data_IF_577816882522
#
_entry.id   IF_577816882522
#
_cell.length_a   1.000
_cell.length_b   1.000
_cell.length_c   1.000
_cell.angle_alpha   90.00
_cell.angle_beta   90.00
_cell.angle_gamma   90.00
#
_symmetry.space_group_name_H-M   'P 1'
#
loop_
_entity.id
_entity.type
_entity.pdbx_description
1 polymer ?
#
# COMPACT_ATOMS: atom_id res chain seq x y z
N UNK A 1 7.99 7.18 16.82
CA UNK A 1 8.51 6.86 15.39
C UNK A 1 8.36 7.89 14.57
N UNK A 2 7.04 8.40 14.63
CA UNK A 2 6.88 9.22 13.22
C UNK A 2 8.28 10.30 13.02
N UNK A 3 8.43 11.05 14.40
CA UNK A 3 8.80 12.15 14.10
C UNK A 3 10.23 12.03 13.74
N UNK A 4 10.84 11.19 14.07
CA UNK A 4 12.17 10.02 13.57
C UNK A 4 12.38 10.14 12.09
N UNK A 5 10.98 9.69 11.59
CA UNK A 5 11.16 9.33 9.94
C UNK A 5 10.66 10.86 9.12
N UNK A 6 10.19 11.71 10.07
CA UNK A 6 9.66 13.43 9.31
C UNK A 6 11.04 13.89 9.23
N UNK A 7 12.19 13.66 10.36
CA UNK A 7 13.50 14.62 10.22
C UNK A 7 14.31 13.86 9.45
N UNK A 8 14.66 12.55 9.28
CA UNK A 8 15.29 11.84 7.91
C UNK A 8 14.81 12.13 6.71
N UNK A 9 13.11 12.35 6.64
CA UNK A 9 12.83 12.82 5.22
C UNK A 9 13.09 14.49 5.10
N UNK A 10 13.72 15.11 6.21
CA UNK A 10 13.70 16.41 6.22
C UNK A 10 15.31 16.44 5.08
N UNK A 11 15.80 15.81 6.30
CA UNK A 11 17.65 15.93 5.99
C UNK A 11 17.43 15.30 4.43
N UNK A 12 17.15 14.23 4.09
CA UNK A 12 17.42 13.80 2.65
C UNK A 12 16.92 14.78 1.67
N UNK A 13 15.76 15.54 1.86
CA UNK A 13 15.41 16.48 0.82
C UNK A 13 16.51 17.40 0.81
N UNK A 14 16.95 18.04 2.19
CA UNK A 14 17.77 19.39 2.44
C UNK A 14 19.15 18.93 1.50
N UNK A 15 19.54 17.82 1.40
CA UNK A 15 20.86 17.66 1.32
C UNK A 15 20.92 16.95 -0.28
N UNK A 16 19.68 16.35 -1.03
CA UNK A 16 19.24 16.33 -1.95
C UNK A 16 19.36 17.76 -2.72
N UNK A 17 18.73 18.57 -2.45
CA UNK A 17 18.38 20.24 -2.81
C UNK A 17 20.14 20.59 -2.76
N UNK A 18 21.04 20.61 -1.93
CA UNK A 18 22.58 20.90 -1.64
C UNK A 18 22.68 20.60 -2.94
N UNK A 19 22.93 19.26 -3.18
CA UNK A 19 23.81 18.42 -4.38
C UNK A 19 23.02 18.95 -5.59
N UNK A 20 21.94 18.88 -5.72
CA UNK A 20 21.67 19.85 -7.13
C UNK A 20 22.01 21.06 -7.40
N UNK A 21 21.85 21.88 -6.32
CA UNK A 21 22.87 23.11 -6.31
C UNK A 21 23.83 23.60 -6.66
N UNK A 22 24.57 22.52 -6.38
CA UNK A 22 26.35 22.38 -6.31
C UNK A 22 26.44 22.89 -7.46
N UNK A 23 27.66 23.97 -7.38
CA UNK A 23 28.61 24.49 -8.80
C UNK A 23 29.01 23.50 -10.01
N UNK A 24 29.23 21.96 -9.09
CA UNK A 24 30.08 21.17 -9.48
C UNK A 24 28.71 20.64 -10.34
N UNK A 25 27.59 20.79 -10.47
CA UNK A 25 26.28 19.89 -10.91
C UNK A 25 26.68 18.42 -11.11
N UNK A 26 25.25 17.77 -11.18
CA UNK A 26 25.09 16.24 -11.38
C UNK A 26 25.71 15.82 -12.36
N UNK A 27 27.37 15.32 -12.89
CA UNK A 27 27.59 15.36 -14.02
C UNK A 27 27.22 14.11 -14.61
N UNK A 28 26.32 14.56 -15.64
CA UNK A 28 25.40 13.48 -16.73
C UNK A 28 24.66 14.48 -17.77
N UNK A 29 23.84 13.88 -18.91
CA UNK A 29 23.02 14.84 -19.59
C UNK A 29 22.02 15.34 -19.04
N UNK A 30 21.55 16.65 -19.32
CA UNK A 30 20.83 18.00 -19.00
C UNK A 30 19.39 17.17 -19.18
N UNK A 31 19.11 17.25 -17.81
CA UNK A 31 17.80 16.78 -17.68
C UNK A 31 16.85 18.02 -17.81
N UNK A 32 15.91 18.16 -18.05
CA UNK A 32 15.00 19.41 -17.62
C UNK A 32 14.78 19.49 -16.10
N UNK A 33 14.77 20.74 -15.47
CA UNK A 33 14.73 20.90 -14.48
C UNK A 33 13.17 20.53 -13.64
N UNK A 34 12.12 20.26 -14.45
CA UNK A 34 11.16 19.28 -14.17
C UNK A 34 11.27 18.09 -13.80
N UNK A 35 12.27 17.76 -14.74
CA UNK A 35 12.82 15.78 -14.42
C UNK A 35 12.62 15.88 -13.11
N UNK A 36 14.09 16.46 -12.60
CA UNK A 36 15.09 16.63 -11.11
C UNK A 36 14.32 17.01 -9.97
N UNK A 37 13.32 17.90 -10.10
CA UNK A 37 12.28 18.07 -8.99
C UNK A 37 11.64 16.87 -8.86
N UNK A 38 10.85 15.94 -9.92
CA UNK A 38 9.67 15.13 -9.75
C UNK A 38 10.45 13.56 -9.33
N UNK A 39 12.03 13.61 -9.44
CA UNK A 39 13.02 12.80 -8.84
C UNK A 39 13.17 12.75 -7.41
N UNK A 40 13.60 13.73 -6.87
CA UNK A 40 13.56 14.52 -5.70
C UNK A 40 12.33 14.26 -4.67
N UNK A 41 11.23 14.76 -5.49
CA UNK A 41 10.13 14.42 -4.34
C UNK A 41 9.83 13.34 -4.78
N UNK A 42 9.72 12.42 -5.86
CA UNK A 42 9.05 10.98 -5.76
C UNK A 42 10.12 10.31 -5.21
N UNK A 43 11.02 9.99 -5.25
CA UNK A 43 12.47 9.15 -4.61
C UNK A 43 12.54 8.81 -3.68
N UNK A 44 12.79 10.46 -2.48
CA UNK A 44 12.85 10.51 -1.61
C UNK A 44 11.58 9.86 -0.33
N UNK A 45 10.28 10.09 -1.10
CA UNK A 45 9.06 9.62 -0.51
C UNK A 45 8.77 8.04 -0.53
N UNK A 46 9.74 7.38 -1.62
CA UNK A 46 10.10 5.78 -1.85
C UNK A 46 11.20 5.08 -0.37
N UNK A 47 11.87 6.15 -0.28
CA UNK A 47 13.18 5.49 0.18
C UNK A 47 12.50 6.01 1.65
N UNK A 48 11.86 6.98 1.91
CA UNK A 48 11.02 6.86 3.03
C UNK A 48 10.26 6.08 3.82
N UNK A 49 9.21 5.24 2.60
CA UNK A 49 8.54 4.40 2.83
C UNK A 49 9.20 2.94 2.91
N UNK A 50 10.14 3.05 2.60
CA UNK A 50 11.07 1.65 2.64
C UNK A 50 11.84 1.94 3.88
N UNK A 51 12.20 2.51 4.37
CA UNK A 51 13.00 3.17 5.57
C UNK A 51 11.60 2.96 6.85
N UNK A 52 11.05 3.20 7.16
CA UNK A 52 9.64 2.97 7.56
C UNK A 52 8.93 1.86 7.81
N UNK A 53 9.03 0.83 6.86
CA UNK A 53 9.04 -0.57 6.34
C UNK A 53 9.82 -1.48 7.14
N UNK A 54 11.32 -1.32 6.72
CA UNK A 54 11.82 -1.98 7.15
C UNK A 54 12.19 -1.78 9.04
N UNK A 55 12.38 -0.53 9.46
CA UNK A 55 12.36 -0.27 10.99
C UNK A 55 10.86 -0.77 11.74
N UNK A 56 9.99 -0.73 10.83
CA UNK A 56 8.77 -1.51 11.50
C UNK A 56 8.84 -2.95 11.76
N UNK A 57 9.45 -3.93 11.16
CA UNK A 57 9.43 -5.14 11.08
C UNK A 57 10.14 -5.58 11.92
N UNK A 58 11.72 -5.42 13.08
CA UNK A 58 11.92 -6.00 14.14
C UNK A 58 10.99 -5.88 15.21
N UNK A 59 10.25 -4.73 15.12
CA UNK A 59 9.60 -4.31 16.63
C UNK A 59 8.01 -5.30 16.27
N UNK A 60 7.48 -5.65 14.88
CA UNK A 60 6.57 -6.32 15.24
C UNK A 60 7.01 -8.01 15.25
N UNK A 61 8.34 -8.65 15.00
CA UNK A 61 8.79 -9.69 15.18
C UNK A 61 8.72 -10.23 16.39
N UNK A 62 9.42 -8.71 17.03
CA UNK A 62 9.83 -8.96 18.65
C UNK A 62 8.19 -8.75 19.83
N UNK A 63 7.29 -8.26 18.91
CA UNK A 63 5.85 -8.29 19.70
C UNK A 63 4.89 -9.85 19.67
N UNK A 64 5.37 -10.40 17.96
CA UNK A 64 4.79 -11.93 17.75
C UNK A 64 5.19 -12.63 18.81
N UNK A 65 6.82 -12.61 18.91
CA UNK A 65 7.88 -13.61 19.69
C UNK A 65 6.94 -13.67 21.51
N UNK A 66 7.17 -12.22 21.37
CA UNK A 66 6.78 -11.88 23.19
C UNK A 66 4.95 -12.54 23.50
N UNK A 67 4.54 -12.35 22.61
CA UNK A 67 2.88 -12.96 22.36
C UNK A 67 2.93 -14.67 22.52
N UNK A 68 3.94 -14.95 21.34
CA UNK A 68 4.01 -16.48 21.63
C UNK A 68 4.37 -17.12 22.85
N UNK A 69 5.81 -16.29 23.35
CA UNK A 69 6.41 -16.74 24.96
C UNK A 69 5.24 -16.60 26.04
N UNK A 70 4.40 -15.63 25.82
CA UNK A 70 3.49 -15.53 26.80
C UNK A 70 2.11 -16.63 26.76
N UNK A 71 1.69 -16.57 25.67
CA UNK A 71 0.87 -18.16 25.59
C UNK A 71 1.29 -19.30 25.46
N UNK A 72 2.33 -19.54 25.32
CA UNK A 72 3.22 -20.81 25.67
C UNK A 72 3.34 -20.82 27.41
N UNK A 73 3.98 -20.14 28.34
CA UNK A 73 3.54 -19.79 29.46
C UNK A 73 2.38 -20.37 29.95
N UNK A 74 1.41 -19.58 29.91
CA UNK A 74 -0.07 -20.00 30.27
C UNK A 74 -0.23 -21.21 29.83
N UNK A 75 -0.36 -21.71 28.67
CA UNK A 75 -0.71 -23.13 27.98
C UNK A 75 -0.33 -23.46 27.06
N UNK A 76 0.67 -24.51 26.39
CA UNK A 76 1.34 -24.80 25.15
C UNK A 76 -0.35 -25.44 24.15
N UNK A 77 -1.60 -25.45 24.46
CA UNK A 77 -2.63 -25.48 23.64
C UNK A 77 -2.65 -24.38 22.94
N UNK A 78 -2.56 -22.74 23.22
CA UNK A 78 -3.26 -21.95 22.54
C UNK A 78 -1.22 -21.82 22.04
N UNK A 79 -0.77 -21.50 22.47
CA UNK A 79 0.63 -21.66 21.37
C UNK A 79 0.58 -22.16 20.41
N UNK A 80 0.13 -23.56 20.62
CA UNK A 80 0.48 -24.46 19.39
C UNK A 80 -1.02 -24.24 18.47
N UNK A 81 -2.15 -23.49 18.67
CA UNK A 81 -2.99 -23.08 18.36
C UNK A 81 -2.36 -21.96 16.90
N UNK A 82 -1.72 -21.22 18.15
CA UNK A 82 -1.74 -19.76 17.04
C UNK A 82 -0.15 -19.93 15.92
N UNK A 83 0.54 -21.07 16.32
CA UNK A 83 1.70 -21.29 15.74
C UNK A 83 1.06 -21.75 14.34
N UNK A 84 -0.10 -22.50 14.34
CA UNK A 84 -0.60 -22.87 13.66
C UNK A 84 -1.13 -21.97 12.36
N UNK A 85 -1.84 -21.19 13.07
CA UNK A 85 -3.17 -20.30 12.04
C UNK A 85 -2.40 -19.10 11.65
N UNK A 86 -1.35 -18.30 12.48
CA UNK A 86 -0.83 -17.52 12.09
C UNK A 86 -0.16 -17.73 10.39
N UNK A 87 0.90 -18.59 10.26
CA UNK A 87 1.25 -19.22 8.88
C UNK A 87 0.05 -19.09 8.12
N UNK A 88 -1.08 -19.86 8.28
CA UNK A 88 -2.15 -20.10 7.41
C UNK A 88 -2.86 -18.57 7.18
N UNK A 89 -2.47 -17.56 7.84
CA UNK A 89 -3.44 -16.00 7.52
C UNK A 89 -2.02 -15.60 6.83
N UNK A 90 -0.85 -15.54 6.91
CA UNK A 90 0.21 -14.86 6.14
C UNK A 90 0.12 -15.56 5.16
N UNK A 91 0.22 -16.62 4.78
CA UNK A 91 -0.01 -17.63 3.23
C UNK A 91 -1.57 -16.86 2.52
N UNK A 92 -2.76 -17.11 3.63
CA UNK A 92 -3.78 -16.12 2.71
C UNK A 92 -3.55 -15.20 2.20
N UNK A 93 -2.51 -13.89 3.03
CA UNK A 93 -2.37 -12.96 3.08
C UNK A 93 -1.74 -12.45 1.12
N UNK A 94 -0.82 -13.13 1.34
CA UNK A 94 0.30 -13.70 0.68
C UNK A 94 -0.38 -13.54 -0.87
N UNK A 95 -1.55 -14.77 -1.30
CA UNK A 95 -2.24 -15.05 -2.33
C UNK A 95 -2.98 -14.48 -2.97
N UNK A 96 -3.60 -13.70 -1.67
CA UNK A 96 -4.47 -12.51 -2.13
C UNK A 96 -3.94 -11.04 -2.44
N UNK A 97 -2.85 -11.21 -2.03
CA UNK A 97 -2.30 -9.76 -2.91
C UNK A 97 -1.91 -9.71 -4.20
N UNK A 98 -1.69 -10.29 -5.16
CA UNK A 98 -1.56 -10.59 -6.23
C UNK A 98 -2.67 -10.09 -7.48
N UNK A 99 -4.30 -10.30 -7.17
CA UNK A 99 -5.25 -9.93 -7.48
C UNK A 99 -5.08 -8.52 -7.97
N UNK A 100 -4.81 -8.16 -5.87
CA UNK A 100 -5.09 -6.49 -6.08
C UNK A 100 -3.84 -5.91 -6.50
N UNK A 101 -2.30 -6.38 -6.64
CA UNK A 101 -1.80 -5.60 -7.43
C UNK A 101 -1.83 -5.79 -9.03
N UNK A 102 -2.09 -6.52 -9.35
CA UNK A 102 -2.56 -6.83 -10.80
C UNK A 102 -4.05 -5.28 -11.29
N UNK A 103 -5.02 -5.74 -10.54
CA UNK A 103 -6.07 -4.70 -10.50
C UNK A 103 -5.74 -2.89 -10.77
N UNK A 104 -4.77 -2.70 -9.37
CA UNK A 104 -4.02 -1.32 -9.11
C UNK A 104 -3.81 -1.22 -10.28
N UNK A 105 -2.29 -1.81 -11.67
CA UNK A 105 -1.84 -1.49 -12.36
C UNK A 105 -2.56 -1.57 -13.09
N UNK A 106 -4.11 -1.73 -13.97
CA UNK A 106 -4.35 -1.72 -14.68
C UNK A 106 -5.55 0.05 -14.69
N UNK A 107 -5.66 -0.18 -13.54
CA UNK A 107 -6.30 1.47 -12.74
C UNK A 107 -5.79 2.29 -13.22
N UNK A 108 -4.45 2.40 -12.59
CA UNK A 108 -2.94 3.61 -12.92
C UNK A 108 -2.93 3.72 -14.75
N UNK A 109 -2.85 2.29 -15.35
CA UNK A 109 -3.22 2.96 -16.72
C UNK A 109 -4.10 2.93 -17.48
N UNK A 110 -5.17 3.15 -16.80
CA UNK A 110 -6.44 3.57 -16.98
C UNK A 110 -6.27 4.94 -16.82
N UNK A 111 -6.24 5.35 -15.82
CA UNK A 111 -6.15 6.93 -15.14
C UNK A 111 -5.09 7.64 -15.92
N UNK A 112 -3.73 7.25 -16.17
CA UNK A 112 -3.05 7.52 -17.51
C UNK A 112 -3.89 8.12 -18.59
N UNK A 113 -4.42 7.23 -19.58
CA UNK A 113 -4.91 7.44 -20.74
C UNK A 113 -6.17 8.35 -20.35
N UNK A 114 -6.63 8.47 -19.79
CA UNK A 114 -7.65 9.75 -19.10
C UNK A 114 -7.31 10.94 -19.10
N UNK A 115 -5.88 11.18 -18.39
CA UNK A 115 -4.79 12.43 -18.14
C UNK A 115 -4.19 12.55 -19.55
N UNK A 116 -4.06 11.51 -20.49
CA UNK A 116 -3.36 11.79 -21.12
C UNK A 116 -4.63 12.13 -22.48
N UNK A 117 -5.26 11.75 -22.66
CA UNK A 117 -6.75 12.04 -23.32
C UNK A 117 -7.15 13.82 -23.07
N UNK A 118 -7.22 14.11 -21.82
CA UNK A 118 -7.24 15.87 -21.39
C UNK A 118 -6.32 16.42 -21.45
N UNK A 119 -4.89 15.98 -21.46
CA UNK A 119 -4.01 17.06 -22.32
C UNK A 119 -3.78 17.13 -23.96
N UNK A 120 -4.16 16.23 -24.12
CA UNK A 120 -4.57 16.12 -25.73
C UNK A 120 -5.39 17.32 -25.71
N UNK A 121 -6.68 17.16 -25.53
CA UNK A 121 -7.90 18.29 -25.21
C UNK A 121 -7.17 19.54 -25.28
N UNK A 122 -6.84 20.00 -24.08
CA UNK A 122 -6.10 21.02 -23.65
C UNK A 122 -5.12 21.65 -25.04
N UNK A 123 -4.61 21.22 -25.07
CA UNK A 123 -3.16 21.19 -25.98
C UNK A 123 -3.88 21.67 -27.55
N UNK A 124 -4.55 20.58 -27.89
CA UNK A 124 -5.78 20.81 -29.28
C UNK A 124 -6.33 21.37 -29.47
N UNK A 125 -6.95 22.43 -28.27
CA UNK A 125 -8.41 23.36 -28.35
C UNK A 125 -8.35 24.25 -29.36
N UNK A 126 -7.83 24.61 -29.84
CA UNK A 126 -7.31 25.83 -30.91
C UNK A 126 -7.95 25.11 -32.38
N UNK A 127 -7.33 23.91 -32.46
CA UNK A 127 -7.79 23.01 -33.86
C UNK A 127 -8.83 22.13 -33.64
N UNK A 128 -9.47 22.33 -32.74
CA UNK A 128 -10.89 21.02 -32.13
C UNK A 128 -11.56 22.41 -32.54
N UNK A 129 -11.52 23.38 -32.24
CA UNK A 129 -12.74 24.38 -32.29
C UNK A 129 -12.47 25.00 -33.92
N UNK A 130 -11.49 25.07 -34.79
CA UNK A 130 -11.38 25.58 -35.42
C UNK A 130 -12.05 24.57 -36.88
N UNK A 131 -11.40 22.93 -36.53
CA UNK A 131 -12.02 22.00 -37.46
C UNK A 131 -13.80 21.71 -37.00
N UNK A 132 -14.50 22.35 -35.90
CA UNK A 132 -15.86 22.06 -35.28
C UNK A 132 -15.80 20.55 -34.68
N UNK A 133 -14.20 20.17 -34.09
CA UNK A 133 -14.79 18.31 -34.17
C UNK A 133 -14.82 18.27 -32.81
N UNK A 134 -15.56 19.16 -31.73
CA UNK A 134 -15.92 19.46 -30.37
C UNK A 134 -16.59 18.08 -30.04
N UNK A 135 -17.39 17.68 -30.66
CA UNK A 135 -18.33 16.22 -29.98
C UNK A 135 -17.52 15.12 -30.50
N UNK A 136 -16.92 14.71 -31.31
CA UNK A 136 -15.84 13.42 -31.50
C UNK A 136 -14.42 13.73 -30.02
N UNK A 137 -14.09 14.82 -29.94
CA UNK A 137 -13.07 15.06 -28.88
C UNK A 137 -13.90 14.68 -27.49
N UNK A 138 -15.10 15.29 -27.46
CA UNK A 138 -15.90 15.30 -25.94
C UNK A 138 -16.13 13.50 -25.91
N UNK A 139 -16.58 12.79 -26.85
CA UNK A 139 -16.37 11.38 -27.50
C UNK A 139 -15.84 10.99 -26.49
N UNK A 140 -14.51 10.74 -27.10
CA UNK A 140 -13.26 10.23 -27.07
C UNK A 140 -12.82 10.02 -25.32
N UNK A 141 -13.20 11.71 -24.76
CA UNK A 141 -12.64 11.53 -23.00
C UNK A 141 -12.96 10.78 -22.38
N UNK A 142 -14.83 10.80 -23.01
CA UNK A 142 -16.23 10.47 -21.96
C UNK A 142 -15.97 8.77 -22.16
N UNK A 143 -15.28 8.27 -23.41
CA UNK A 143 -14.87 6.44 -22.98
C UNK A 143 -13.77 6.81 -22.73
N UNK A 144 -12.40 7.35 -22.76
CA UNK A 144 -11.61 7.14 -22.01
C UNK A 144 -11.81 7.13 -20.15
N UNK A 145 -12.84 8.43 -19.81
CA UNK A 145 -13.08 8.36 -18.57
C UNK A 145 -14.17 7.29 -17.52
N UNK A 146 -14.78 6.50 -19.13
CA UNK A 146 -15.91 5.29 -18.25
C UNK A 146 -14.96 4.20 -18.11
N UNK A 147 -13.77 3.82 -19.30
CA UNK A 147 -12.69 3.04 -18.70
C UNK A 147 -12.00 2.91 -17.73
N UNK A 148 -11.49 4.26 -17.50
CA UNK A 148 -11.03 4.80 -15.91
C UNK A 148 -11.47 4.57 -14.52
N UNK A 149 -13.24 4.61 -14.82
CA UNK A 149 -14.01 4.77 -13.81
C UNK A 149 -14.41 3.00 -13.97
N UNK A 150 -14.54 2.16 -14.40
CA UNK A 150 -14.49 0.91 -14.60
C UNK A 150 -13.14 0.07 -13.88
N UNK A 151 -12.18 0.26 -14.24
CA UNK A 151 -10.93 -0.29 -13.69
C UNK A 151 -10.62 0.35 -12.60
N UNK A 152 -11.35 1.29 -11.95
CA UNK A 152 -11.10 2.45 -10.22
C UNK A 152 -12.43 1.03 -9.74
N UNK A 153 -13.40 0.84 -9.90
CA UNK A 153 -14.26 0.16 -9.82
C UNK A 153 -13.90 -1.21 -9.33
N UNK A 154 -13.50 -1.85 -9.84
CA UNK A 154 -12.89 -3.17 -10.39
C UNK A 154 -11.99 -3.25 -9.31
N UNK A 155 -10.95 -2.78 -9.09
CA UNK A 155 -9.72 -2.18 -7.76
C UNK A 155 -10.19 -1.88 -6.76
N UNK A 156 -11.44 -1.61 -6.67
CA UNK A 156 -12.18 -0.92 -4.97
C UNK A 156 -12.77 -2.25 -4.62
N UNK A 157 -13.61 -2.91 -5.74
CA UNK A 157 -14.08 -4.14 -5.28
C UNK A 157 -13.20 -5.26 -4.98
N UNK A 158 -12.18 -5.53 -5.36
CA UNK A 158 -11.12 -6.84 -5.94
C UNK A 158 -10.35 -5.75 -3.95
N UNK A 159 -9.73 -5.30 -3.77
CA UNK A 159 -9.40 -4.38 -2.30
C UNK A 159 -10.29 -4.81 -1.28
N UNK A 160 -11.70 -4.49 -1.48
CA UNK A 160 -12.22 -4.76 -0.43
C UNK A 160 -12.77 -6.09 -0.34
N UNK A 161 -13.16 -7.10 -1.13
CA UNK A 161 -13.11 -8.10 -0.82
C UNK A 161 -11.58 -8.96 -0.24
N UNK A 162 -11.23 -8.57 -0.83
CA UNK A 162 -9.13 -9.01 0.27
C UNK A 162 -9.30 -8.87 1.39
N UNK A 163 -9.68 -7.37 1.71
CA UNK A 163 -9.48 -6.76 3.20
C UNK A 163 -10.41 -7.36 4.07
N UNK A 164 -12.17 -7.31 3.17
CA UNK A 164 -13.05 -8.37 4.05
C UNK A 164 -12.48 -9.76 4.24
N UNK A 165 -12.09 -10.13 3.19
CA UNK A 165 -11.86 -11.60 3.77
C UNK A 165 -10.27 -11.52 4.78
N UNK A 166 -9.78 -11.28 5.09
CA UNK A 166 -8.31 -10.80 6.14
C UNK A 166 -9.17 -10.51 7.30
N UNK A 167 -9.36 -9.35 7.24
CA UNK A 167 -10.67 -8.95 8.86
C UNK A 167 -11.26 -9.96 9.46
N UNK A 168 -12.18 -10.81 8.48
CA UNK A 168 -13.10 -11.93 8.77
C UNK A 168 -12.06 -13.12 9.09
N UNK A 169 -11.13 -13.69 8.76
CA UNK A 169 -10.36 -14.30 8.57
C UNK A 169 -9.30 -14.50 10.48
N UNK A 170 -9.44 -12.79 10.47
CA UNK A 170 -8.61 -12.54 11.53
C UNK A 170 -9.79 -12.68 13.21
N UNK A 171 -11.43 -12.18 12.61
CA UNK A 171 -12.05 -12.62 13.62
C UNK A 171 -12.30 -13.39 13.79
N UNK A 172 -12.79 -14.32 13.04
CA UNK A 172 -13.04 -15.88 13.17
C UNK A 172 -11.56 -16.73 14.01
N UNK A 173 -10.29 -15.82 13.83
CA UNK A 173 -9.04 -16.40 14.56
C UNK A 173 -9.12 -16.40 16.10
N UNK A 174 -9.42 -14.71 16.41
CA UNK A 174 -10.37 -14.40 17.46
C UNK A 174 -10.71 -14.87 18.10
N UNK A 175 -11.89 -15.02 18.08
CA UNK A 175 -13.11 -16.12 18.23
C UNK A 175 -12.96 -17.20 18.31
N UNK A 176 -12.00 -18.22 17.68
CA UNK A 176 -11.49 -19.70 18.20
C UNK A 176 -11.05 -19.11 19.20
N UNK A 177 -9.88 -18.63 19.49
CA UNK A 177 -8.75 -18.64 20.58
C UNK A 177 -9.52 -17.88 21.66
N UNK A 178 -10.77 -17.52 21.82
CA UNK A 178 -11.38 -16.69 22.85
C UNK A 178 -11.95 -17.96 23.21
N UNK A 179 -13.20 -19.12 22.98
CA UNK A 179 -13.74 -19.97 22.30
C UNK A 179 -12.98 -21.36 23.01
N UNK A 180 -11.69 -21.48 22.38
CA UNK A 180 -10.83 -22.24 23.31
C UNK A 180 -10.57 -22.00 24.47
N UNK A 181 -9.86 -20.67 24.87
CA UNK A 181 -9.30 -20.53 26.13
C UNK A 181 -10.45 -20.71 27.33
N UNK A 182 -11.88 -20.42 27.15
CA UNK A 182 -13.22 -20.71 27.73
C UNK A 182 -13.17 -22.31 27.63
N UNK A 183 -12.90 -22.94 26.86
CA UNK A 183 -13.64 -24.25 27.26
C UNK A 183 -12.41 -24.60 28.16
N UNK A 184 -10.99 -24.05 28.02
CA UNK A 184 -9.51 -24.56 28.35
C UNK A 184 -9.90 -24.38 30.26
N UNK A 185 -10.40 -22.75 30.39
CA UNK A 185 -10.88 -22.65 31.86
C UNK A 185 -11.75 -23.49 32.36
N UNK A 186 -13.23 -23.75 32.07
CA UNK A 186 -14.13 -25.20 32.23
C UNK A 186 -13.59 -26.08 32.67
N UNK A 187 -12.79 -26.73 31.76
CA UNK A 187 -11.55 -27.53 31.94
C UNK A 187 -10.46 -27.91 32.91
N UNK A 188 -10.97 -26.69 33.82
CA UNK A 188 -10.13 -26.77 35.06
C UNK A 188 -8.48 -26.32 34.79
N UNK A 189 -8.20 -26.14 33.32
CA UNK A 189 -6.58 -26.48 33.05
C UNK A 189 -5.68 -24.71 33.05
N UNK A 190 -6.63 -24.02 33.25
CA UNK A 190 -6.62 -22.43 32.81
C UNK A 190 -6.98 -21.77 34.24
N UNK A 191 -6.11 -21.03 35.21
CA UNK A 191 -7.20 -20.08 35.69
C UNK A 191 -7.41 -18.92 35.29
N UNK A 192 -9.06 -18.10 35.90
CA UNK A 192 -9.83 -17.25 35.54
C UNK A 192 -8.95 -15.84 35.49
N UNK A 193 -7.58 -15.83 35.91
CA UNK A 193 -6.52 -14.44 36.40
C UNK A 193 -5.67 -14.78 35.16
N UNK A 194 -5.30 -15.64 34.37
CA UNK A 194 -3.86 -15.77 33.53
C UNK A 194 -4.48 -15.98 32.27
#
# INVERSE_FOLDING_TARGET
TNVGAGLAEHDLRVQALEQITAPEGIGGRSRLPGDLLAVVVTDVRAVSRAFITLTSIPGNVVTLLGALISMALINGWLALATVCIVPLLILLSVKGVAPVKRNTRRERRAEAAVAGSAADLTSGLRVIQGLSAQRRATARFRAASRQGLDATLRTRRVKGVYTGTINASVGVFITALTVLAGWLTLAGRISVGE
#
